data_IF_292303778046
#
_entry.id   IF_292303778046
#
_cell.length_a   1.000
_cell.length_b   1.000
_cell.length_c   1.000
_cell.angle_alpha   90.00
_cell.angle_beta   90.00
_cell.angle_gamma   90.00
#
_symmetry.space_group_name_H-M   'P 1'
#
loop_
_entity.id
_entity.type
_entity.pdbx_description
1 polymer ?
#
# COMPACT_ATOMS: atom_id res chain seq x y z
N UNK A 1 11.54 -18.29 -35.04
CA UNK A 1 11.32 -16.98 -35.22
C UNK A 1 11.40 -16.74 -33.96
N UNK A 2 12.33 -15.52 -33.60
CA UNK A 2 12.08 -14.80 -32.06
C UNK A 2 10.64 -14.10 -32.00
N UNK A 3 10.32 -14.26 -30.92
CA UNK A 3 8.99 -13.01 -30.18
C UNK A 3 10.06 -12.28 -29.61
N UNK A 4 10.35 -10.65 -30.27
CA UNK A 4 10.46 -9.70 -29.97
C UNK A 4 9.45 -9.26 -28.69
N UNK A 5 10.20 -9.63 -27.19
CA UNK A 5 9.75 -8.96 -26.00
C UNK A 5 9.50 -7.15 -26.46
N UNK A 6 8.54 -6.78 -26.65
CA UNK A 6 8.01 -5.61 -26.75
C UNK A 6 8.27 -4.67 -25.11
N UNK A 7 9.66 -4.42 -25.31
CA UNK A 7 9.66 -3.32 -24.35
C UNK A 7 8.18 -2.50 -23.67
N UNK A 8 8.43 -2.88 -22.40
CA UNK A 8 7.35 -2.12 -21.78
C UNK A 8 7.93 -0.32 -21.93
N UNK A 9 6.92 0.24 -22.50
CA UNK A 9 7.54 1.81 -22.13
C UNK A 9 7.16 1.96 -20.68
N UNK A 10 8.74 2.46 -20.19
CA UNK A 10 8.41 2.88 -18.54
C UNK A 10 8.13 4.29 -18.72
N UNK A 11 6.77 3.71 -17.62
CA UNK A 11 5.75 4.83 -17.21
C UNK A 11 5.55 5.14 -16.27
N UNK A 12 5.07 6.40 -15.57
CA UNK A 12 5.04 6.64 -14.09
C UNK A 12 3.93 5.98 -13.86
N UNK A 13 3.82 5.48 -12.32
CA UNK A 13 2.67 5.29 -11.52
C UNK A 13 2.67 5.42 -10.44
N UNK A 14 1.27 5.78 -9.64
CA UNK A 14 1.11 6.19 -8.41
C UNK A 14 0.41 5.18 -7.42
N UNK A 15 0.60 4.57 -6.43
CA UNK A 15 0.63 3.77 -5.82
C UNK A 15 0.24 3.76 -4.18
N UNK A 16 -0.97 4.22 -3.99
CA UNK A 16 -2.26 4.34 -2.95
C UNK A 16 -1.38 2.97 -1.48
N UNK A 17 -0.26 3.29 -0.77
CA UNK A 17 0.34 2.55 -0.05
C UNK A 17 -0.70 2.18 1.62
N UNK A 18 -1.66 3.47 1.42
CA UNK A 18 -2.87 3.76 2.06
C UNK A 18 -3.81 4.49 1.84
N UNK A 19 -5.14 4.03 2.62
CA UNK A 19 -6.27 5.00 2.44
C UNK A 19 -7.24 5.10 3.56
N UNK A 20 -6.82 4.80 4.60
CA UNK A 20 -7.12 4.73 5.96
C UNK A 20 -7.09 5.87 6.94
N UNK A 21 -7.59 6.48 7.90
CA UNK A 21 -7.76 7.41 8.47
C UNK A 21 -6.53 7.40 9.20
N UNK A 22 -5.84 8.22 10.81
CA UNK A 22 -5.53 8.24 11.22
C UNK A 22 -5.24 6.74 12.53
N UNK A 23 -6.75 5.68 12.31
CA UNK A 23 -6.23 4.98 13.50
C UNK A 23 -6.28 3.78 12.39
N UNK A 24 -5.91 3.98 10.87
CA UNK A 24 -6.29 2.57 10.49
C UNK A 24 -7.44 1.86 10.48
N UNK A 25 -7.86 0.56 9.69
CA UNK A 25 -9.02 -0.27 9.64
C UNK A 25 -8.31 -1.34 9.30
N UNK A 26 -8.69 -2.43 10.52
CA UNK A 26 -9.58 -2.44 11.54
C UNK A 26 -8.92 -1.48 12.42
N UNK A 27 -9.84 -0.91 13.64
CA UNK A 27 -9.11 0.13 14.32
C UNK A 27 -8.45 -0.59 15.42
N UNK A 28 -7.63 -0.60 16.20
CA UNK A 28 -6.57 -0.93 16.91
C UNK A 28 -7.28 -1.49 18.23
N UNK A 29 -8.14 -0.33 18.70
CA UNK A 29 -9.19 -0.73 20.02
C UNK A 29 -9.80 -0.87 19.80
N UNK A 30 -10.60 -1.61 18.88
CA UNK A 30 -11.78 -2.96 18.36
C UNK A 30 -11.16 -4.17 18.98
N UNK A 31 -9.72 -4.11 18.57
CA UNK A 31 -8.91 -5.74 18.52
C UNK A 31 -8.76 -5.71 20.24
N UNK A 32 -8.24 -4.85 20.97
CA UNK A 32 -7.80 -4.85 22.12
C UNK A 32 -8.75 -4.57 23.31
N UNK A 33 -10.14 -4.17 22.85
CA UNK A 33 -11.22 -3.54 23.89
C UNK A 33 -12.18 -3.94 22.88
N UNK A 34 -12.96 -5.29 22.66
CA UNK A 34 -14.18 -5.74 21.89
C UNK A 34 -15.20 -5.27 22.35
N UNK A 35 -16.18 -4.36 21.40
CA UNK A 35 -17.50 -4.28 22.21
C UNK A 35 -18.61 -5.43 21.69
N UNK A 36 -19.68 -5.72 22.81
CA UNK A 36 -20.74 -6.20 22.67
C UNK A 36 -22.26 -5.52 21.96
N UNK A 37 -22.61 -5.46 20.80
CA UNK A 37 -21.90 -6.31 19.57
C UNK A 37 -20.39 -5.85 19.07
N UNK A 38 -20.07 -6.80 18.67
CA UNK A 38 -18.89 -6.26 17.99
C UNK A 38 -18.89 -4.85 16.80
N UNK A 39 -17.61 -4.55 16.58
CA UNK A 39 -17.64 -3.43 15.23
C UNK A 39 -18.33 -4.04 13.98
N UNK A 40 -19.23 -3.80 13.61
CA UNK A 40 -19.36 -4.42 12.08
C UNK A 40 -18.34 -4.02 11.37
N UNK A 41 -17.68 -2.98 11.16
CA UNK A 41 -16.84 -2.51 9.96
C UNK A 41 -15.86 -3.18 10.57
N UNK A 42 -15.28 -3.41 11.79
CA UNK A 42 -13.64 -4.28 11.82
C UNK A 42 -13.89 -5.97 11.66
N UNK A 43 -15.57 -6.40 11.94
CA UNK A 43 -15.90 -8.16 11.93
C UNK A 43 -15.08 -7.79 10.43
N UNK A 44 -16.01 -7.00 9.54
CA UNK A 44 -15.85 -7.32 7.87
C UNK A 44 -14.68 -7.00 7.32
N UNK A 45 -13.61 -6.29 7.90
CA UNK A 45 -11.80 -6.27 7.49
C UNK A 45 -11.91 -7.23 7.95
N UNK A 46 -12.16 -7.90 9.23
CA UNK A 46 -11.01 -9.20 9.93
C UNK A 46 -11.70 -10.33 9.02
N UNK A 47 -12.65 -11.09 8.03
CA UNK A 47 -13.01 -11.64 7.71
C UNK A 47 -12.53 -12.38 6.63
N UNK A 48 -11.56 -11.72 5.82
CA UNK A 48 -10.63 -12.19 4.91
C UNK A 48 -9.33 -11.91 5.34
N UNK A 49 -7.97 -12.09 4.90
CA UNK A 49 -7.00 -11.55 4.81
C UNK A 49 -6.35 -10.51 4.78
N UNK A 50 -5.57 -9.53 4.99
CA UNK A 50 -5.12 -8.45 4.74
C UNK A 50 -4.61 -8.19 3.71
N UNK A 51 -3.97 -8.97 2.92
CA UNK A 51 -3.95 -9.14 1.54
C UNK A 51 -4.61 -9.35 0.20
N UNK A 52 -5.94 -10.03 0.88
CA UNK A 52 -7.15 -9.92 0.44
C UNK A 52 -8.62 -9.21 0.41
N UNK A 53 -8.55 -8.26 1.56
CA UNK A 53 -9.52 -7.93 1.73
C UNK A 53 -9.00 -6.44 1.71
N UNK A 54 -9.75 -5.30 0.56
CA UNK A 54 -9.89 -4.26 0.41
C UNK A 54 -10.03 -3.33 1.54
N UNK A 55 -11.00 -4.09 1.92
CA UNK A 55 -11.30 -3.02 3.61
C UNK A 55 -10.26 -3.28 4.58
N UNK A 56 -8.81 -3.45 4.61
CA UNK A 56 -8.15 -3.44 5.54
C UNK A 56 -7.06 -2.54 4.82
N UNK A 57 -7.36 -1.08 5.63
CA UNK A 57 -6.66 0.20 5.07
C UNK A 57 -5.80 0.68 5.86
N UNK A 58 -4.49 1.06 5.62
CA UNK A 58 -3.29 1.66 6.54
C UNK A 58 -3.65 2.98 6.44
N UNK A 59 -3.17 3.48 7.00
CA UNK A 59 -3.09 4.82 7.52
C UNK A 59 -2.52 5.66 6.18
N UNK A 60 -2.73 7.24 5.58
CA UNK A 60 -2.93 7.71 3.93
C UNK A 60 -1.65 8.01 4.26
N UNK A 61 -0.93 7.14 2.44
CA UNK A 61 0.37 7.97 1.97
C UNK A 61 0.51 6.91 0.77
N UNK A 62 1.44 7.88 0.25
CA UNK A 62 1.09 7.30 -1.38
C UNK A 62 2.88 7.41 -1.94
N UNK A 63 3.21 6.39 -2.91
CA UNK A 63 4.50 6.17 -3.45
C UNK A 63 4.28 6.86 -4.89
N UNK A 64 4.95 7.58 -5.50
CA UNK A 64 4.84 8.08 -7.05
C UNK A 64 6.25 7.27 -7.46
N UNK A 65 6.11 6.43 -8.28
CA UNK A 65 7.14 5.69 -9.56
C UNK A 65 7.00 6.58 -10.59
N UNK A 66 8.19 7.58 -10.83
CA UNK A 66 8.35 8.36 -11.56
C UNK A 66 9.08 8.33 -12.34
N UNK A 67 8.98 7.46 -13.80
CA UNK A 67 9.56 6.99 -15.25
C UNK A 67 10.26 8.68 -15.39
N UNK A 68 11.58 8.49 -15.38
CA UNK A 68 11.89 10.03 -16.12
C UNK A 68 12.35 9.56 -17.99
N UNK A 69 12.90 10.95 -18.51
CA UNK A 69 13.43 10.48 -19.81
C UNK A 69 13.92 9.55 -20.64
N UNK A 70 15.23 9.58 -19.70
CA UNK A 70 16.53 8.33 -19.77
C UNK A 70 15.85 6.86 -19.11
N UNK A 71 14.55 6.69 -18.69
CA UNK A 71 13.83 5.44 -18.47
C UNK A 71 14.23 5.06 -17.02
N UNK A 72 14.98 5.93 -16.31
CA UNK A 72 15.54 5.58 -15.11
C UNK A 72 14.31 5.93 -13.90
N UNK A 73 13.69 5.12 -13.19
CA UNK A 73 12.58 5.82 -11.76
C UNK A 73 13.36 5.63 -10.90
N UNK A 74 12.17 7.33 -10.51
CA UNK A 74 12.57 8.08 -8.49
C UNK A 74 11.16 7.24 -8.16
N UNK A 75 11.87 6.99 -6.74
CA UNK A 75 10.62 6.91 -5.97
C UNK A 75 10.20 7.80 -4.85
N UNK A 76 9.15 8.56 -4.64
CA UNK A 76 8.96 9.86 -4.20
C UNK A 76 7.97 9.36 -2.94
N UNK A 77 8.02 9.18 -1.66
CA UNK A 77 6.97 8.88 -0.63
C UNK A 77 6.39 9.60 -0.22
N UNK A 78 5.28 10.02 -0.37
CA UNK A 78 4.37 10.99 0.45
C UNK A 78 3.93 10.76 1.70
N UNK A 79 3.98 11.11 2.52
CA UNK A 79 3.64 10.32 4.31
C UNK A 79 4.45 9.23 5.11
N UNK A 80 4.94 9.67 5.73
CA UNK A 80 5.48 8.40 6.72
C UNK A 80 4.88 7.97 7.98
N UNK A 81 3.79 7.52 7.87
CA UNK A 81 3.07 7.41 9.35
C UNK A 81 3.43 6.25 10.04
N UNK A 82 2.49 5.97 11.14
CA UNK A 82 2.59 4.65 12.16
C UNK A 82 2.47 3.62 11.51
N UNK A 83 1.85 3.03 10.37
CA UNK A 83 1.60 1.98 9.26
C UNK A 83 2.89 1.71 8.48
N UNK A 84 3.96 2.70 8.73
CA UNK A 84 4.69 2.52 7.35
C UNK A 84 5.59 1.55 6.99
N UNK A 85 6.11 0.47 8.55
CA UNK A 85 6.60 -0.76 8.40
C UNK A 85 5.57 -1.23 7.73
N UNK A 86 4.53 -1.68 7.65
CA UNK A 86 3.34 -2.72 6.58
C UNK A 86 3.41 -2.29 5.71
N UNK A 87 3.03 -1.02 5.15
CA UNK A 87 3.12 -0.83 3.95
C UNK A 87 4.59 -1.01 2.76
N UNK A 88 5.70 -1.06 3.65
CA UNK A 88 7.07 -1.38 2.58
C UNK A 88 6.45 -3.28 2.69
N UNK A 89 5.84 -3.97 3.96
CA UNK A 89 5.68 -5.13 3.42
C UNK A 89 4.81 -5.67 2.67
N UNK A 90 3.48 -4.88 2.39
CA UNK A 90 2.92 -5.06 1.59
C UNK A 90 3.37 -4.59 0.25
N UNK A 91 3.53 -3.32 0.25
CA UNK A 91 3.60 -2.69 -1.75
C UNK A 91 4.64 -2.78 -2.00
N UNK A 92 5.96 -2.48 -1.59
CA UNK A 92 7.35 -1.79 -1.78
C UNK A 92 7.63 -3.73 -2.32
N UNK A 93 7.53 -5.20 -1.39
CA UNK A 93 7.58 -6.47 -2.50
C UNK A 93 6.55 -6.33 -3.17
N UNK A 94 5.35 -6.11 -3.28
CA UNK A 94 4.51 -6.81 -4.28
C UNK A 94 4.96 -5.78 -5.52
N UNK A 95 5.84 -4.44 -5.17
CA UNK A 95 5.87 -3.22 -6.72
C UNK A 95 7.12 -3.29 -7.12
N UNK A 96 7.79 -4.23 -6.63
CA UNK A 96 9.15 -4.35 -6.13
C UNK A 96 10.19 -2.97 -6.60
N UNK A 97 9.26 -2.36 -5.47
CA UNK A 97 10.27 -0.78 -5.18
C UNK A 97 11.49 -0.89 -4.40
N UNK A 98 12.81 -0.40 -5.13
CA UNK A 98 14.17 -0.84 -4.26
C UNK A 98 14.79 0.02 -3.52
N UNK A 99 13.92 1.83 -3.24
CA UNK A 99 15.07 2.56 -2.90
C UNK A 99 13.47 3.56 -2.71
N UNK A 100 14.00 4.53 -1.75
CA UNK A 100 13.21 6.06 -1.47
C UNK A 100 14.06 6.72 -1.90
N UNK A 101 13.72 7.72 -2.80
CA UNK A 101 14.79 9.00 -3.30
C UNK A 101 14.09 10.44 -2.29
N UNK A 102 15.17 11.07 -1.73
CA UNK A 102 15.43 12.23 -0.91
C UNK A 102 15.62 13.60 -1.27
#
# INVERSE_FOLDING_TARGET
GATAAVAAVSSSSLIFLGTGCSTALPDTRCLIRPSTPPCAVCSTVLSLPPDRNPNYRLNSSLLIDYCHDDGAHKYILIDIGKTFREQVLRWFVHHNVPSIDS
#
